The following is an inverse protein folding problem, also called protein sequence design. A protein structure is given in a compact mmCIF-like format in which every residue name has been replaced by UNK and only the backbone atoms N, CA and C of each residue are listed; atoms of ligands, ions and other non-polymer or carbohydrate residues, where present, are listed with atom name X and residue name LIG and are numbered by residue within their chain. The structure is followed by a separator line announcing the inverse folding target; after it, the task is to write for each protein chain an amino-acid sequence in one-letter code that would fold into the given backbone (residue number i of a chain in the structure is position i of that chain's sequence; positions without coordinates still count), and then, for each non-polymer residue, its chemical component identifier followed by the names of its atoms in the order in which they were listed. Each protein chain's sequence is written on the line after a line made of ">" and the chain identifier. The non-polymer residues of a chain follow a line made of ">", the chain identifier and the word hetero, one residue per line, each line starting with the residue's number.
data_IF_482414948395
#
_entry.id   IF_482414948395
#
_cell.length_a   1.000
_cell.length_b   1.000
_cell.length_c   1.000
_cell.angle_alpha   90.00
_cell.angle_beta   90.00
_cell.angle_gamma   90.00
#
_symmetry.space_group_name_H-M   'P 1'
#
loop_
_entity.id
_entity.type
_entity.pdbx_description
1 polymer ?
#
# COMPACT_ATOMS: atom_id res chain seq x y z
N UNK A 1 -3.87 17.27 5.78
CA UNK A 1 -4.31 15.76 5.31
C UNK A 1 -3.40 14.48 6.27
N UNK A 2 -4.24 13.46 6.49
CA UNK A 2 -3.44 12.46 7.37
C UNK A 2 -2.69 11.39 6.47
N UNK A 3 -1.73 11.37 6.74
CA UNK A 3 -0.73 10.51 6.15
C UNK A 3 -0.65 9.84 7.26
N UNK A 4 -0.64 8.08 6.53
CA UNK A 4 -0.77 7.09 6.60
C UNK A 4 0.78 5.81 6.31
N UNK A 5 1.73 5.59 7.11
CA UNK A 5 2.23 4.84 6.13
C UNK A 5 2.29 3.33 6.58
N UNK A 6 1.85 2.05 5.66
CA UNK A 6 1.50 0.52 5.98
C UNK A 6 2.75 -0.15 5.09
N UNK A 7 3.65 -0.16 5.92
CA UNK A 7 5.24 -0.78 5.62
C UNK A 7 4.74 -2.37 6.14
N UNK A 8 4.95 -3.38 4.87
CA UNK A 8 4.90 -4.83 5.08
C UNK A 8 6.16 -5.16 5.47
N UNK A 9 5.79 -5.99 6.74
CA UNK A 9 7.26 -6.64 7.68
C UNK A 9 6.91 -7.50 8.16
N UNK A 10 7.74 -8.72 8.70
CA UNK A 10 7.43 -9.94 8.98
C UNK A 10 8.70 -9.99 10.21
N UNK A 11 8.65 -10.98 11.27
CA UNK A 11 9.71 -11.22 12.25
C UNK A 11 10.25 -12.08 11.52
N UNK A 12 11.42 -12.15 11.93
CA UNK A 12 12.71 -13.40 11.39
C UNK A 12 11.79 -14.76 11.48
N UNK A 13 12.35 -15.74 10.54
CA UNK A 13 11.36 -16.70 9.95
C UNK A 13 10.29 -16.72 9.74
N UNK A 14 9.67 -15.93 9.07
CA UNK A 14 8.54 -15.61 8.85
C UNK A 14 6.93 -16.42 10.01
N UNK A 15 7.17 -16.58 10.80
CA UNK A 15 5.76 -17.48 11.98
C UNK A 15 4.80 -16.69 11.37
N UNK A 16 4.51 -15.31 10.84
CA UNK A 16 3.32 -14.76 10.87
C UNK A 16 2.18 -15.70 9.43
N UNK A 17 2.92 -15.84 8.56
CA UNK A 17 2.04 -16.35 7.49
C UNK A 17 2.40 -17.92 7.18
N UNK A 18 2.17 -18.87 6.15
CA UNK A 18 1.93 -20.15 6.02
C UNK A 18 3.27 -20.30 5.93
N UNK A 19 3.48 -21.53 6.62
CA UNK A 19 5.15 -22.56 6.55
C UNK A 19 4.94 -22.71 4.90
N UNK A 20 4.00 -23.12 3.82
CA UNK A 20 4.06 -23.33 2.65
C UNK A 20 3.57 -21.94 1.84
N UNK A 21 3.95 -20.70 1.81
CA UNK A 21 3.43 -20.01 1.59
C UNK A 21 3.83 -20.00 -0.17
N UNK A 22 2.96 -19.77 -1.02
CA UNK A 22 3.27 -19.48 -2.53
C UNK A 22 2.98 -17.97 -3.12
N UNK A 23 3.16 -18.05 -4.89
CA UNK A 23 2.72 -16.68 -4.85
C UNK A 23 3.88 -16.25 -4.74
N UNK A 24 3.28 -14.54 -4.67
CA UNK A 24 4.34 -13.22 -4.11
C UNK A 24 4.81 -13.80 -2.62
N UNK A 25 4.22 -14.25 -2.02
CA UNK A 25 4.66 -14.57 -0.82
C UNK A 25 5.90 -15.62 -0.56
N UNK A 26 5.63 -16.24 -1.23
CA UNK A 26 7.12 -17.59 -1.63
C UNK A 26 8.08 -16.56 -1.63
N UNK A 27 8.29 -16.10 -2.95
CA UNK A 27 9.29 -15.07 -3.31
C UNK A 27 10.01 -13.89 -1.81
N UNK A 28 8.61 -13.75 -1.25
CA UNK A 28 9.27 -13.13 0.26
C UNK A 28 10.03 -13.50 0.93
N UNK A 29 9.54 -14.91 1.24
CA UNK A 29 10.44 -16.04 2.11
C UNK A 29 11.85 -16.21 1.85
N UNK A 30 11.76 -16.61 0.13
CA UNK A 30 13.29 -17.02 -0.67
C UNK A 30 14.35 -15.78 -0.54
N UNK A 31 13.46 -14.95 -0.91
CA UNK A 31 14.71 -13.83 -0.67
C UNK A 31 14.52 -13.40 0.66
N UNK A 32 14.09 -13.59 1.96
CA UNK A 32 14.79 -13.01 2.98
C UNK A 32 14.27 -11.63 3.24
N UNK A 33 12.81 -11.31 2.44
CA UNK A 33 12.51 -9.77 2.25
C UNK A 33 11.95 -9.11 3.38
N UNK A 34 12.51 -8.38 3.66
CA UNK A 34 11.25 -7.45 4.56
C UNK A 34 11.25 -7.80 6.07
N UNK A 35 12.13 -8.56 6.66
CA UNK A 35 12.34 -8.56 7.92
C UNK A 35 12.73 -7.57 8.92
N UNK A 36 11.98 -7.86 9.58
CA UNK A 36 12.08 -6.09 10.67
C UNK A 36 13.59 -6.06 11.79
N UNK A 37 13.81 -4.97 11.23
CA UNK A 37 15.15 -4.68 11.71
C UNK A 37 16.22 -5.12 10.82
N UNK A 38 16.18 -5.66 10.12
CA UNK A 38 16.78 -5.59 8.57
C UNK A 38 16.72 -4.36 6.86
N UNK A 39 18.05 -3.91 7.38
CA UNK A 39 17.78 -2.66 5.96
C UNK A 39 16.85 -3.11 5.03
N UNK A 40 16.09 -4.13 4.28
CA UNK A 40 14.86 -4.19 3.61
C UNK A 40 13.51 -3.94 4.10
N UNK A 41 13.47 -3.76 5.27
CA UNK A 41 12.12 -3.44 6.47
C UNK A 41 12.20 -1.90 6.60
N UNK A 42 13.46 -1.50 6.62
CA UNK A 42 13.30 0.00 7.09
C UNK A 42 12.37 1.14 5.66
N UNK A 43 11.92 2.37 6.44
CA UNK A 43 11.99 3.56 5.37
C UNK A 43 12.97 3.80 4.86
N UNK A 44 12.92 4.19 3.48
CA UNK A 44 13.83 5.51 2.69
C UNK A 44 14.52 6.41 3.36
N UNK A 45 15.35 6.78 3.53
CA UNK A 45 15.68 7.59 3.62
C UNK A 45 15.15 9.09 2.83
N UNK A 46 15.09 9.02 1.51
CA UNK A 46 14.43 9.80 0.49
C UNK A 46 12.72 10.14 1.07
N UNK A 47 12.04 9.89 1.88
CA UNK A 47 11.21 9.49 2.46
C UNK A 47 10.72 10.21 3.61
N UNK A 48 11.01 11.26 4.10
CA UNK A 48 10.76 11.74 5.42
C UNK A 48 9.79 11.25 6.16
N UNK A 49 10.13 10.71 7.13
CA UNK A 49 8.66 10.40 8.12
C UNK A 49 8.60 11.60 8.93
N UNK A 50 7.44 12.02 9.13
CA UNK A 50 6.74 13.18 9.95
C UNK A 50 6.24 12.49 11.68
N UNK A 51 6.44 13.06 12.72
CA UNK A 51 6.46 12.31 14.11
C UNK A 51 4.81 12.96 14.21
N UNK A 52 4.02 13.48 13.16
CA UNK A 52 2.26 13.37 13.03
C UNK A 52 2.27 12.71 12.05
N UNK A 53 2.95 11.91 11.30
CA UNK A 53 2.61 10.55 10.07
C UNK A 53 2.23 9.35 11.16
N UNK A 54 0.99 8.65 10.64
CA UNK A 54 0.83 7.49 11.30
C UNK A 54 1.55 6.13 10.84
N UNK A 55 2.16 5.33 11.25
CA UNK A 55 2.74 3.68 10.80
C UNK A 55 1.59 3.04 11.01
N UNK A 56 1.07 2.24 9.71
CA UNK A 56 0.43 1.69 9.89
C UNK A 56 0.78 0.18 10.20
N UNK A 57 0.88 -0.30 11.75
CA UNK A 57 1.57 -1.96 11.79
C UNK A 57 0.93 -2.96 11.59
N UNK A 58 1.74 -3.78 11.74
CA UNK A 58 1.18 -5.25 11.29
C UNK A 58 0.58 -6.01 10.14
N UNK A 59 1.04 -5.40 9.27
CA UNK A 59 1.15 -5.09 7.37
C UNK A 59 1.72 -6.81 6.77
N UNK A 60 0.69 -7.74 7.21
CA UNK A 60 2.07 -8.73 6.67
C UNK A 60 1.20 -9.59 5.00
N UNK A 61 0.19 -9.28 4.96
CA UNK A 61 -0.90 -9.61 3.31
C UNK A 61 -0.30 -7.88 2.05
N UNK A 62 -0.93 -7.93 1.32
CA UNK A 62 -0.70 -6.84 0.33
C UNK A 62 -1.86 -6.11 0.76
N UNK A 63 -3.08 -6.39 1.18
CA UNK A 63 -4.07 -5.27 1.20
C UNK A 63 -3.92 -4.86 2.82
N UNK A 64 -3.72 -3.99 2.37
CA UNK A 64 -3.90 -3.24 3.73
C UNK A 64 -4.91 -3.65 4.94
N UNK A 65 -6.15 -3.62 4.43
CA UNK A 65 -6.93 -4.01 4.65
C UNK A 65 -7.25 -4.85 6.20
N UNK A 66 -6.98 -6.03 5.14
CA UNK A 66 -6.82 -7.47 5.73
C UNK A 66 -5.81 -7.75 6.50
N UNK A 67 -4.69 -7.04 7.31
CA UNK A 67 -3.84 -7.62 8.06
C UNK A 67 -3.83 -6.49 8.74
N UNK A 68 -4.34 -5.64 8.96
CA UNK A 68 -4.25 -4.23 9.94
C UNK A 68 -5.32 -3.98 10.46
N UNK A 69 -5.22 -2.70 11.65
CA UNK A 69 -6.68 -1.80 12.07
C UNK A 69 -6.77 -0.42 11.03
N UNK A 70 -6.52 -0.68 9.55
CA UNK A 70 -6.41 0.63 8.92
C UNK A 70 -8.11 1.42 9.11
N UNK A 71 -9.04 0.24 8.83
CA UNK A 71 -10.42 0.63 8.56
C UNK A 71 -10.92 1.07 9.77
N UNK A 72 -10.27 0.98 11.21
CA UNK A 72 -10.59 1.55 12.32
C UNK A 72 -10.37 2.24 12.50
N UNK A 73 -9.32 2.71 11.80
CA UNK A 73 -8.22 3.91 11.95
C UNK A 73 -8.73 5.26 11.05
N UNK A 74 -9.11 4.59 9.70
CA UNK A 74 -9.74 6.02 9.30
C UNK A 74 -10.99 5.99 9.34
N UNK A 75 -12.05 5.40 10.14
CA UNK A 75 -13.54 5.19 10.27
C UNK A 75 -13.62 6.21 11.18
N UNK A 76 -12.51 6.05 12.79
CA UNK A 76 -12.72 6.60 13.76
C UNK A 76 -12.20 7.97 14.01
N UNK A 77 -11.42 8.41 12.63
CA UNK A 77 -10.83 9.79 12.21
C UNK A 77 -11.95 10.03 11.15
N UNK A 78 -12.94 9.90 10.62
CA UNK A 78 -14.57 10.35 10.00
C UNK A 78 -13.61 10.41 8.58
N UNK A 79 -12.05 9.62 7.95
CA UNK A 79 -12.02 10.05 6.81
C UNK A 79 -13.09 8.58 5.82
N UNK A 80 -13.21 10.02 4.67
CA UNK A 80 -14.12 9.00 3.75
C UNK A 80 -13.31 9.13 2.33
N UNK A 81 -12.08 10.34 1.95
CA UNK A 81 -11.67 9.73 0.74
C UNK A 81 -9.83 9.07 0.70
N UNK A 82 -9.48 8.50 0.75
CA UNK A 82 -8.38 8.01 0.15
C UNK A 82 -7.61 7.96 -0.76
N UNK A 83 -5.95 7.92 -0.60
CA UNK A 83 -5.25 8.52 -1.87
C UNK A 83 -4.17 7.57 -1.43
N UNK A 84 -3.85 6.53 -2.16
CA UNK A 84 -3.12 5.62 -2.55
C UNK A 84 -1.73 5.90 -3.68
N UNK A 85 -0.79 5.92 -3.17
CA UNK A 85 0.64 5.79 -3.56
C UNK A 85 1.23 4.42 -2.96
N UNK A 86 2.44 3.88 -4.11
CA UNK A 86 3.19 3.58 -3.21
C UNK A 86 3.52 2.30 -4.09
N UNK A 87 4.11 1.16 -3.86
CA UNK A 87 4.41 -0.23 -4.67
C UNK A 87 3.95 -1.67 -3.66
N UNK A 88 3.73 -2.37 -4.78
CA UNK A 88 3.98 -2.94 -5.98
C UNK A 88 2.30 -2.28 -6.74
N UNK A 89 1.93 -1.67 -8.01
CA UNK A 89 0.87 -1.13 -8.51
C UNK A 89 -0.09 -1.83 -8.19
N UNK A 90 0.54 -3.35 -9.19
CA UNK A 90 -0.71 -4.03 -9.29
C UNK A 90 -0.73 -5.43 -8.36
N UNK A 91 -0.45 -4.88 -7.43
CA UNK A 91 -0.39 -5.87 -6.27
C UNK A 91 -0.86 -4.91 -4.54
N UNK A 92 0.23 -4.32 -4.20
CA UNK A 92 -0.51 -3.59 -2.84
C UNK A 92 -0.95 -2.64 -2.58
N UNK A 93 -0.66 -1.88 -3.58
CA UNK A 93 -1.91 -0.79 -4.14
C UNK A 93 -3.35 -1.27 -4.87
N UNK A 94 -3.30 -1.96 -5.60
CA UNK A 94 -4.59 -2.33 -6.36
C UNK A 94 -4.85 -3.20 -5.30
N UNK A 95 -4.71 -4.14 -4.36
CA UNK A 95 -5.61 -5.15 -2.97
C UNK A 95 -6.17 -3.83 -2.61
N UNK A 96 -5.16 -3.22 -1.98
CA UNK A 96 -5.43 -2.20 -0.83
C UNK A 96 -6.80 -0.84 -1.80
N UNK A 97 -6.68 -0.84 -2.73
CA UNK A 97 -7.49 0.07 -3.50
C UNK A 97 -8.94 -0.62 -3.77
N UNK A 98 -9.04 -2.00 -4.21
CA UNK A 98 -10.34 -2.64 -4.57
C UNK A 98 -11.15 -3.05 -2.87
N UNK A 99 -10.30 -2.82 -1.82
CA UNK A 99 -10.83 -3.07 -0.61
C UNK A 99 -11.35 -1.67 0.11
N UNK A 100 -10.69 -0.92 -0.25
CA UNK A 100 -11.08 0.65 0.12
C UNK A 100 -12.43 1.00 -0.50
N UNK A 101 -12.63 0.61 -2.09
CA UNK A 101 -13.60 0.97 -2.53
C UNK A 101 -14.95 -0.24 -2.20
N UNK A 102 -14.71 -1.17 -1.87
CA UNK A 102 -16.01 -2.02 -1.59
C UNK A 102 -16.25 -1.82 0.12
N UNK A 103 -15.36 -1.07 0.47
CA UNK A 103 -15.78 -0.44 2.00
C UNK A 103 -16.28 1.02 2.29
N UNK A 104 -16.29 1.62 0.38
CA UNK A 104 -17.32 2.61 0.68
C UNK A 104 -16.69 3.42 0.77
N UNK A 105 -15.17 3.78 0.72
CA UNK A 105 -14.28 4.92 0.51
C UNK A 105 -14.23 5.91 -1.06
N UNK A 106 -14.20 6.47 -1.11
CA UNK A 106 -13.84 7.24 -2.33
C UNK A 106 -12.23 7.48 -2.17
N UNK A 107 -11.99 6.70 -3.48
CA UNK A 107 -10.41 6.47 -3.80
C UNK A 107 -9.98 7.10 -4.62
N UNK A 108 -8.49 7.46 -4.79
CA UNK A 108 -7.87 8.43 -5.53
C UNK A 108 -6.51 7.18 -5.70
N UNK A 109 -5.84 7.06 -6.89
CA UNK A 109 -4.26 6.21 -6.86
C UNK A 109 -3.61 7.14 -7.28
N UNK A 110 -2.59 7.44 -7.03
CA UNK A 110 -1.61 8.72 -7.48
C UNK A 110 -0.53 7.86 -8.81
N UNK A 111 -0.76 7.57 -9.83
CA UNK A 111 -0.37 7.37 -10.86
C UNK A 111 1.46 7.27 -11.16
N UNK A 112 1.45 8.48 -11.02
CA UNK A 112 3.02 8.72 -10.85
C UNK A 112 3.88 8.68 -9.77
N UNK A 113 3.59 7.75 -8.49
CA UNK A 113 3.72 8.01 -7.56
C UNK A 113 3.61 6.21 -6.96
N UNK A 114 3.15 5.88 -7.95
CA UNK A 114 3.02 3.97 -8.24
C UNK A 114 4.30 3.60 -8.92
N UNK A 115 5.12 2.17 -8.60
CA UNK A 115 5.48 1.14 -9.24
C UNK A 115 5.20 -0.05 -9.18
N UNK A 116 5.49 -0.54 -10.12
CA UNK A 116 5.41 -2.30 -10.11
C UNK A 116 6.39 -2.44 -10.76
N UNK A 117 6.56 -4.03 -10.85
CA UNK A 117 8.23 -4.92 -11.90
C UNK A 117 8.39 -4.47 -12.54
N UNK A 118 7.71 -4.01 -13.18
CA UNK A 118 8.26 -3.66 -14.87
C UNK A 118 6.72 -2.55 -15.30
N UNK A 119 7.12 -1.73 -16.24
CA UNK A 119 6.49 -0.73 -16.91
C UNK A 119 5.13 -1.27 -17.41
N UNK A 120 4.92 -2.77 -17.96
CA UNK A 120 3.93 -3.05 -18.70
C UNK A 120 3.09 -3.62 -17.70
N UNK A 121 3.24 -4.00 -16.40
CA UNK A 121 2.75 -4.18 -15.81
C UNK A 121 1.92 -3.07 -14.94
N UNK A 122 2.42 -2.04 -14.70
CA UNK A 122 2.34 -0.93 -14.04
C UNK A 122 0.92 -0.18 -15.48
N UNK A 123 1.59 -0.20 -16.26
CA UNK A 123 0.68 0.55 -17.62
C UNK A 123 -0.92 -0.53 -17.59
N UNK A 124 -0.74 -1.95 -17.35
CA UNK A 124 -1.36 -2.32 -17.32
C UNK A 124 -2.81 -2.55 -16.14
N UNK A 125 -2.45 -2.31 -15.24
CA UNK A 125 -2.69 -1.77 -13.82
C UNK A 125 -3.58 -0.77 -14.29
N UNK A 126 -3.01 0.47 -14.08
CA UNK A 126 -3.29 1.49 -14.56
C UNK A 126 -4.34 1.83 -15.92
N UNK A 127 -4.21 1.15 -16.63
CA UNK A 127 -5.46 1.38 -17.78
C UNK A 127 -6.33 0.91 -18.02
N UNK A 128 -6.47 -0.92 -16.76
CA UNK A 128 -7.48 -1.45 -17.23
C UNK A 128 -7.75 -1.18 -15.56
N UNK A 129 -7.84 -1.44 -14.19
CA UNK A 129 -8.15 -1.92 -13.12
C UNK A 129 -8.03 -0.55 -12.55
N UNK A 130 -7.12 -0.08 -12.22
CA UNK A 130 -7.50 1.28 -11.43
C UNK A 130 -8.78 2.29 -11.50
N UNK A 131 -9.42 2.40 -13.27
CA UNK A 131 -10.46 3.33 -13.10
C UNK A 131 -11.93 2.31 -13.17
N UNK A 132 -12.08 1.17 -12.38
CA UNK A 132 -12.72 1.12 -11.88
C UNK A 132 -12.81 0.88 -10.46
N UNK A 133 -11.87 1.22 -9.52
CA UNK A 133 -11.92 1.27 -8.13
C UNK A 133 -11.59 2.31 -8.12
N UNK A 134 -10.96 3.12 -8.71
CA UNK A 134 -10.16 4.69 -8.42
C UNK A 134 -10.78 5.91 -8.67
N UNK A 135 -10.19 6.79 -8.86
CA UNK A 135 -10.27 8.35 -9.82
C UNK A 135 -8.50 7.96 -9.91
N UNK A 136 -8.06 7.47 -10.97
CA UNK A 136 -6.22 7.25 -11.19
C UNK A 136 -6.19 9.25 -11.73
N UNK A 137 -4.88 9.73 -10.84
CA UNK A 137 -4.21 10.97 -11.05
C UNK A 137 -3.25 10.75 -10.81
N UNK A 138 -2.39 12.18 -11.44
CA UNK A 138 -0.72 12.19 -10.76
C UNK A 138 -0.70 13.25 -9.93
N UNK A 139 0.23 13.31 -9.30
CA UNK A 139 0.56 14.17 -8.07
C UNK A 139 -0.13 15.17 -8.23
N UNK A 140 0.46 15.88 -9.52
CA UNK A 140 0.09 17.42 -10.14
C UNK A 140 -1.10 17.64 -9.60
N UNK A 141 -2.20 16.68 -10.58
CA UNK A 141 -3.74 16.84 -10.18
C UNK A 141 -4.32 16.42 -8.70
N UNK A 142 -3.50 15.54 -8.22
CA UNK A 142 -3.92 15.57 -6.68
C UNK A 142 -3.74 16.88 -5.79
N UNK A 143 -2.28 17.49 -6.03
CA UNK A 143 -2.04 18.61 -5.01
C UNK A 143 -2.90 20.05 -5.71
N UNK A 144 -3.75 20.00 -6.89
CA UNK A 144 -4.06 21.00 -7.51
C UNK A 144 -5.81 20.84 -6.69
N UNK A 145 -5.92 19.82 -6.32
CA UNK A 145 -7.69 19.51 -5.76
C UNK A 145 -7.60 19.59 -4.11
N UNK A 146 -6.07 19.65 -3.82
CA UNK A 146 -5.93 19.76 -2.33
C UNK A 146 -6.14 21.13 -1.74
N UNK A 147 -5.85 21.97 -2.38
CA UNK A 147 -5.45 24.05 -2.13
C UNK A 147 -7.08 24.15 -1.83
#
# INVERSE_FOLDING_TARGET
>A
VTVMHAPITFAKGYNEISQHPYGILAGVVDNSAFVKGEWGAEFSDAIPISEEDIIVEGKRGLDTFASTNIDFMLRSKGIKNVILAGFLTNCCVESTMRTAYENGFNVVTVTDCCAAVSPEQHEAAIEFDFPMFSHPMTQAEVLGNLG
#
